data_IF_284322545883
#
_entry.id   IF_284322545883
#
_cell.length_a   1.000
_cell.length_b   1.000
_cell.length_c   1.000
_cell.angle_alpha   90.00
_cell.angle_beta   90.00
_cell.angle_gamma   90.00
#
_symmetry.space_group_name_H-M   'P 1'
#
loop_
_entity.id
_entity.type
_entity.pdbx_description
1 polymer ?
#
# COMPACT_ATOMS: atom_id res chain seq x y z
N UNK A 1 52.68 14.45 35.18
CA UNK A 1 52.04 14.92 33.75
C UNK A 1 51.01 14.32 33.19
N UNK A 2 50.38 12.99 33.41
CA UNK A 2 49.44 11.91 33.01
C UNK A 2 48.87 12.72 31.86
N UNK A 3 48.94 12.07 30.70
CA UNK A 3 48.40 12.36 29.28
C UNK A 3 47.05 11.24 30.03
N UNK A 4 45.78 11.92 29.72
CA UNK A 4 44.52 11.05 29.60
C UNK A 4 44.37 10.60 28.42
N UNK A 5 44.55 9.76 27.69
CA UNK A 5 44.26 9.15 26.25
C UNK A 5 43.03 8.76 26.29
N UNK A 6 41.88 9.62 26.39
CA UNK A 6 40.32 9.21 26.11
C UNK A 6 40.49 8.21 24.82
N UNK A 7 40.47 6.99 24.83
CA UNK A 7 39.96 5.93 24.10
C UNK A 7 38.33 5.85 23.48
N UNK A 8 38.25 6.78 22.31
CA UNK A 8 37.05 6.35 21.30
C UNK A 8 36.23 5.13 21.30
N UNK A 9 35.00 5.29 21.87
CA UNK A 9 33.96 4.13 22.71
C UNK A 9 33.37 3.84 21.31
N UNK A 10 34.05 2.12 21.05
CA UNK A 10 33.38 1.61 19.99
C UNK A 10 31.89 0.83 20.53
N UNK A 11 30.65 1.80 20.30
CA UNK A 11 29.19 1.24 20.47
C UNK A 11 29.17 1.38 18.61
N UNK A 12 29.08 -0.15 17.78
CA UNK A 12 28.88 -0.14 16.46
C UNK A 12 27.91 -0.56 16.79
N UNK A 13 26.45 0.45 15.74
CA UNK A 13 25.03 0.01 15.86
C UNK A 13 25.08 -0.52 14.19
N UNK A 14 24.72 -1.73 14.33
CA UNK A 14 24.55 -2.63 13.04
C UNK A 14 23.20 -2.06 12.29
N UNK A 15 23.41 -1.52 11.60
CA UNK A 15 22.11 -1.28 10.40
C UNK A 15 21.66 -2.26 9.31
N UNK A 16 20.72 -2.54 8.68
CA UNK A 16 20.42 -2.74 7.91
C UNK A 16 19.90 -2.54 6.31
N UNK A 17 19.83 -2.17 5.35
CA UNK A 17 19.26 -1.83 4.45
C UNK A 17 19.20 -2.85 3.07
N UNK A 18 18.26 -2.69 2.25
CA UNK A 18 17.68 -3.29 1.17
C UNK A 18 18.33 -2.34 0.28
N UNK A 19 18.86 -3.43 -0.69
CA UNK A 19 20.05 -3.54 -1.79
C UNK A 19 19.24 -4.57 -3.04
N UNK A 20 19.18 -3.58 -3.77
CA UNK A 20 18.84 -4.26 -5.10
C UNK A 20 20.09 -4.73 -5.80
N UNK A 21 20.21 -6.15 -6.15
CA UNK A 21 21.68 -6.53 -6.75
C UNK A 21 21.29 -7.35 -8.33
N UNK A 22 21.68 -6.52 -9.18
CA UNK A 22 21.61 -6.56 -10.31
C UNK A 22 22.63 -7.54 -11.24
N UNK A 23 22.67 -8.42 -11.92
CA UNK A 23 23.75 -9.07 -12.79
C UNK A 23 23.85 -8.12 -13.95
N UNK A 24 24.80 -7.66 -14.37
CA UNK A 24 25.29 -6.72 -15.46
C UNK A 24 25.20 -7.45 -16.97
N UNK A 25 25.14 -7.66 -17.79
CA UNK A 25 25.39 -8.14 -19.42
C UNK A 25 26.67 -8.66 -19.54
N UNK A 26 27.50 -7.21 -19.24
CA UNK A 26 28.78 -7.38 -19.20
C UNK A 26 29.60 -8.82 -17.93
N UNK A 27 29.28 -9.31 -17.65
CA UNK A 27 29.57 -10.38 -16.48
C UNK A 27 29.90 -9.55 -14.84
N UNK A 28 28.85 -8.77 -15.32
CA UNK A 28 29.77 -7.72 -13.61
C UNK A 28 28.15 -7.93 -12.71
N UNK A 29 28.19 -7.09 -11.31
CA UNK A 29 27.24 -6.73 -10.91
C UNK A 29 27.17 -5.57 -10.53
N UNK A 30 26.14 -5.07 -10.09
CA UNK A 30 25.59 -3.77 -9.75
C UNK A 30 24.70 -3.75 -8.41
N UNK A 31 25.19 -2.71 -7.39
CA UNK A 31 24.78 -2.96 -6.43
C UNK A 31 23.89 -1.50 -6.03
N UNK A 32 22.52 -1.24 -5.83
CA UNK A 32 22.08 0.13 -5.00
C UNK A 32 21.35 -0.28 -3.76
N UNK A 33 21.67 0.87 -3.04
CA UNK A 33 20.65 0.71 -1.42
C UNK A 33 19.41 1.17 -2.43
N UNK A 34 18.07 0.43 -1.76
CA UNK A 34 16.66 1.32 -2.51
C UNK A 34 16.56 2.42 -1.72
N UNK A 35 16.08 3.53 -2.16
CA UNK A 35 16.09 4.64 -1.95
C UNK A 35 16.95 5.46 -2.10
N UNK A 36 18.22 5.41 -2.03
CA UNK A 36 19.20 5.90 -2.05
C UNK A 36 20.11 5.76 -3.72
N UNK A 37 20.19 6.13 -4.95
CA UNK A 37 20.03 5.65 -6.06
C UNK A 37 21.72 6.35 -6.56
N UNK A 38 22.44 7.24 -5.32
CA UNK A 38 23.66 7.90 -5.21
C UNK A 38 24.47 6.80 -4.81
N UNK A 39 23.93 5.87 -3.74
CA UNK A 39 24.64 4.61 -3.34
C UNK A 39 25.09 3.31 -3.95
N UNK A 40 25.60 3.41 -4.98
CA UNK A 40 25.95 2.41 -6.02
C UNK A 40 26.87 2.07 -6.06
N UNK A 41 27.27 0.36 -6.18
CA UNK A 41 28.86 0.17 -6.50
C UNK A 41 28.40 -0.70 -7.87
N UNK A 42 29.97 -1.01 -8.19
CA UNK A 42 29.99 -1.83 -9.81
C UNK A 42 30.81 -3.11 -9.32
N UNK A 43 31.03 -4.08 -9.60
CA UNK A 43 32.22 -4.88 -9.04
C UNK A 43 32.06 -6.27 -10.11
N UNK A 44 33.35 -6.91 -10.72
CA UNK A 44 33.18 -8.04 -11.43
C UNK A 44 32.42 -9.34 -10.37
N UNK A 45 32.31 -9.45 -9.18
CA UNK A 45 31.43 -10.56 -8.34
C UNK A 45 30.45 -9.86 -7.11
N UNK A 46 29.97 -10.84 -7.01
CA UNK A 46 28.82 -10.22 -5.93
C UNK A 46 29.05 -10.22 -4.88
N UNK A 47 30.30 -10.29 -4.18
CA UNK A 47 31.04 -10.30 -2.73
C UNK A 47 31.83 -8.99 -3.24
N UNK A 48 32.84 -8.55 -3.84
CA UNK A 48 33.43 -7.65 -4.02
C UNK A 48 32.39 -6.28 -4.50
N UNK A 49 31.38 -6.42 -5.21
CA UNK A 49 29.89 -5.45 -5.42
C UNK A 49 29.78 -5.01 -4.00
N UNK A 50 29.33 -5.51 -3.08
CA UNK A 50 28.37 -5.72 -1.70
C UNK A 50 29.72 -4.74 -0.90
N UNK A 51 31.20 -5.75 -0.79
CA UNK A 51 32.14 -4.66 -0.33
C UNK A 51 32.07 -3.31 -0.88
N UNK A 52 32.66 -2.91 -2.01
CA UNK A 52 32.62 -1.36 -2.37
C UNK A 52 30.93 -0.62 -2.02
N UNK A 53 30.01 -1.92 -1.81
CA UNK A 53 28.96 -0.70 -1.45
C UNK A 53 28.81 -0.53 -0.08
N UNK A 54 29.24 -1.31 0.94
CA UNK A 54 29.46 -1.22 2.16
C UNK A 54 30.32 -0.04 2.38
N UNK A 55 31.10 0.28 1.85
CA UNK A 55 32.43 1.30 2.07
C UNK A 55 31.52 2.80 1.56
N UNK A 56 30.67 2.97 0.46
CA UNK A 56 30.30 3.72 0.20
C UNK A 56 29.22 4.19 1.14
N UNK A 57 28.19 3.72 1.37
CA UNK A 57 27.29 3.88 2.55
C UNK A 57 27.89 4.19 3.57
N UNK A 58 29.08 3.53 4.06
CA UNK A 58 29.73 4.00 5.45
C UNK A 58 30.48 5.56 5.23
N UNK A 59 31.03 5.47 4.42
CA UNK A 59 31.26 6.85 4.10
C UNK A 59 30.07 7.98 4.17
N UNK A 60 29.07 7.42 3.42
CA UNK A 60 27.79 8.41 3.28
C UNK A 60 27.30 9.20 4.78
N UNK A 61 27.21 7.79 5.48
CA UNK A 61 26.46 7.30 6.96
C UNK A 61 27.65 8.46 8.00
N UNK A 62 29.18 8.22 7.49
CA UNK A 62 29.95 9.52 8.60
C UNK A 62 29.55 10.98 8.30
N UNK A 63 28.59 11.54 7.05
CA UNK A 63 28.42 12.78 6.55
C UNK A 63 26.91 13.15 6.59
N UNK A 64 26.29 11.85 6.91
CA UNK A 64 25.00 12.23 7.35
C UNK A 64 24.03 11.97 8.36
N UNK A 65 23.04 12.33 8.80
CA UNK A 65 22.22 11.84 10.04
C UNK A 65 20.76 11.17 9.23
N UNK A 66 20.60 10.25 9.94
CA UNK A 66 19.00 9.39 8.97
C UNK A 66 18.19 10.22 10.27
N UNK A 67 17.39 10.87 9.44
CA UNK A 67 15.59 11.54 10.72
C UNK A 67 14.70 10.96 10.10
N UNK A 68 13.97 10.83 11.07
CA UNK A 68 12.14 10.38 10.29
C UNK A 68 11.57 11.71 10.72
N UNK A 69 10.92 12.14 9.59
CA UNK A 69 10.10 13.10 9.34
C UNK A 69 8.43 12.55 9.14
N UNK A 70 7.61 12.94 10.19
CA UNK A 70 6.92 12.72 9.93
C UNK A 70 5.69 13.61 8.64
N UNK A 71 4.90 12.85 8.04
CA UNK A 71 4.14 13.99 7.02
C UNK A 71 3.26 13.75 6.97
N UNK A 72 2.17 14.83 6.70
CA UNK A 72 0.81 14.87 6.91
C UNK A 72 0.24 14.44 5.65
N UNK A 73 -0.15 13.61 5.17
CA UNK A 73 -1.41 12.91 3.79
C UNK A 73 -2.44 13.99 3.81
N UNK A 74 -3.21 14.92 3.02
CA UNK A 74 -4.58 14.86 3.19
C UNK A 74 -5.48 13.35 2.65
N UNK A 75 -6.46 13.23 3.39
CA UNK A 75 -7.20 12.56 3.60
C UNK A 75 -8.13 12.32 1.82
N UNK A 76 -7.32 11.14 1.22
CA UNK A 76 -8.62 11.41 -0.30
C UNK A 76 -9.87 11.21 0.16
N UNK A 77 -10.77 12.27 -0.40
CA UNK A 77 -11.93 12.34 -0.65
C UNK A 77 -13.18 10.95 -0.90
N UNK A 78 -13.52 10.61 0.11
CA UNK A 78 -14.35 9.12 -0.11
C UNK A 78 -14.79 9.29 -1.48
N UNK A 79 -14.53 8.09 -2.31
CA UNK A 79 -15.15 8.23 -3.49
C UNK A 79 -16.41 8.56 -4.24
N UNK A 80 -17.40 8.38 -3.00
CA UNK A 80 -19.06 8.13 -2.89
C UNK A 80 -19.27 9.59 -2.44
N UNK A 81 -18.41 10.48 -1.94
CA UNK A 81 -19.45 11.97 -1.29
C UNK A 81 -19.66 12.44 -2.04
N UNK A 82 -19.36 12.27 -3.57
CA UNK A 82 -19.68 13.31 -4.70
C UNK A 82 -21.64 12.89 -5.38
N UNK A 83 -21.53 11.71 -4.44
CA UNK A 83 -23.16 11.45 -4.51
C UNK A 83 -24.26 11.12 -3.61
N UNK A 84 -23.57 12.33 -2.30
CA UNK A 84 -24.40 12.24 -0.99
C UNK A 84 -25.53 13.35 -1.44
N UNK A 85 -26.60 13.14 -1.45
CA UNK A 85 -27.79 14.22 -1.79
C UNK A 85 -27.91 14.19 -3.40
N UNK A 86 -27.30 13.24 -4.26
CA UNK A 86 -27.35 13.50 -5.14
C UNK A 86 -28.91 13.86 -6.04
N UNK A 87 -29.87 13.03 -5.11
CA UNK A 87 -31.55 13.18 -5.79
C UNK A 87 -32.05 14.24 -5.00
N UNK A 88 -31.46 15.09 -3.86
CA UNK A 88 -32.59 15.80 -2.70
C UNK A 88 -33.53 16.55 -3.80
N UNK A 89 -32.75 17.69 -5.11
CA UNK A 89 -33.73 18.54 -6.06
C UNK A 89 -34.23 17.56 -6.80
N UNK A 90 -34.49 16.62 -6.85
CA UNK A 90 -34.98 15.58 -8.26
C UNK A 90 -36.31 16.01 -8.42
N UNK A 91 -36.92 16.56 -8.90
CA UNK A 91 -38.64 16.80 -9.24
C UNK A 91 -38.77 15.67 -9.35
N UNK A 92 -38.35 13.88 -10.13
CA UNK A 92 -38.62 12.96 -10.35
C UNK A 92 -38.95 11.73 -9.24
N UNK A 93 -38.01 12.36 -7.81
CA UNK A 93 -37.43 11.38 -7.04
C UNK A 93 -39.20 11.15 -6.65
N UNK A 94 -40.03 11.55 -6.19
CA UNK A 94 -40.64 10.79 -5.69
C UNK A 94 -41.95 9.80 -6.55
N UNK A 95 -42.06 10.21 -7.54
CA UNK A 95 -42.16 9.20 -8.71
C UNK A 95 -41.35 7.95 -9.08
N UNK A 96 -40.51 8.34 -9.54
CA UNK A 96 -39.37 7.11 -9.27
C UNK A 96 -39.94 6.02 -8.06
N UNK A 97 -39.85 6.60 -6.58
CA UNK A 97 -40.12 5.75 -5.73
C UNK A 97 -41.72 5.23 -5.49
N UNK A 98 -42.31 6.35 -5.74
CA UNK A 98 -44.30 5.31 -6.61
C UNK A 98 -43.68 3.82 -6.99
N UNK A 99 -42.93 4.27 -8.29
CA UNK A 99 -42.89 3.50 -9.09
C UNK A 99 -42.19 2.25 -8.91
N UNK A 100 -40.98 2.47 -7.80
CA UNK A 100 -40.32 1.13 -7.38
C UNK A 100 -41.30 0.78 -5.71
N UNK A 101 -41.99 0.94 -5.58
CA UNK A 101 -42.96 0.66 -4.46
C UNK A 101 -44.33 -0.07 -5.04
N UNK A 102 -44.29 0.03 -6.29
CA UNK A 102 -45.18 -0.35 -7.18
C UNK A 102 -44.72 -1.87 -7.70
N UNK A 103 -43.68 -1.87 -8.49
CA UNK A 103 -43.09 -2.51 -8.92
C UNK A 103 -42.73 -3.83 -7.89
N UNK A 104 -42.35 -3.85 -6.43
CA UNK A 104 -42.05 -4.28 -5.34
C UNK A 104 -43.32 -5.55 -5.05
N UNK A 105 -44.39 -4.55 -4.53
CA UNK A 105 -45.79 -5.40 -4.34
C UNK A 105 -45.99 -6.18 -5.50
N UNK A 106 -45.91 -6.25 -6.91
CA UNK A 106 -46.27 -6.84 -7.84
C UNK A 106 -45.37 -7.93 -7.49
N UNK A 107 -43.95 -7.91 -7.56
CA UNK A 107 -42.98 -8.98 -7.18
C UNK A 107 -43.49 -9.84 -5.91
N UNK A 108 -43.79 -9.03 -4.79
CA UNK A 108 -44.04 -9.62 -3.27
C UNK A 108 -45.52 -10.24 -4.05
N UNK A 109 -46.62 -10.10 -4.32
CA UNK A 109 -47.80 -11.04 -4.83
C UNK A 109 -47.08 -11.88 -5.52
N UNK A 110 -46.57 -12.19 -6.91
CA UNK A 110 -46.60 -13.47 -7.49
C UNK A 110 -45.86 -13.78 -6.46
N UNK A 111 -44.71 -13.12 -5.95
CA UNK A 111 -44.06 -14.86 -5.29
C UNK A 111 -44.95 -15.31 -4.12
N UNK A 112 -45.46 -14.60 -3.35
CA UNK A 112 -46.74 -15.49 -2.63
C UNK A 112 -47.31 -16.06 -3.33
N UNK A 113 -48.14 -16.07 -4.05
CA UNK A 113 -48.80 -16.68 -5.14
C UNK A 113 -48.08 -18.42 -5.65
N UNK A 114 -46.66 -17.80 -6.25
CA UNK A 114 -46.13 -19.14 -6.61
C UNK A 114 -45.75 -20.25 -4.99
N UNK A 115 -45.21 -19.33 -3.75
CA UNK A 115 -45.36 -20.26 -2.44
C UNK A 115 -46.96 -21.37 -2.05
N UNK A 116 -47.43 -20.41 -2.52
CA UNK A 116 -49.16 -20.80 -2.33
C UNK A 116 -49.66 -22.25 -3.17
N UNK A 117 -49.13 -21.92 -4.45
CA UNK A 117 -49.32 -22.89 -5.45
C UNK A 117 -48.78 -24.63 -4.43
N UNK A 118 -47.01 -24.19 -4.50
CA UNK A 118 -46.25 -25.42 -3.75
C UNK A 118 -47.11 -26.02 -3.02
N UNK A 119 -47.42 -24.64 -1.50
CA UNK A 119 -47.70 -25.55 -0.45
C UNK A 119 -49.27 -26.63 -0.62
N UNK A 120 -49.97 -26.32 -1.78
CA UNK A 120 -51.06 -26.85 -2.30
C UNK A 120 -51.04 -28.30 -3.09
N UNK A 121 -49.51 -28.11 -3.97
CA UNK A 121 -49.38 -29.27 -4.18
C UNK A 121 -48.36 -30.44 -3.83
N UNK A 122 -47.95 -30.24 -2.42
CA UNK A 122 -47.67 -30.78 -1.19
C UNK A 122 -48.56 -31.43 -0.56
N UNK A 123 -49.67 -30.84 -0.22
CA UNK A 123 -50.48 -31.62 0.89
C UNK A 123 -51.83 -32.53 -0.27
N UNK A 124 -51.63 -32.08 -1.62
CA UNK A 124 -52.30 -32.96 -2.40
C UNK A 124 -51.67 -34.40 -2.73
N UNK A 125 -50.77 -34.79 -2.09
CA UNK A 125 -50.12 -35.78 -2.36
C UNK A 125 -49.77 -36.50 -0.94
#
# INVERSE_FOLDING_TARGET
MTTNVTAPSEKSTKLTYPVMLEKQENEGYRATVLGWPECQAFGSTREETLTSLRQIVTERLDKVEIVSLEIDRPKPEHPWMKFAGKYEDDPYFEEMQADIAALRRERDEEMEAYYRQMDAEEETK
#
